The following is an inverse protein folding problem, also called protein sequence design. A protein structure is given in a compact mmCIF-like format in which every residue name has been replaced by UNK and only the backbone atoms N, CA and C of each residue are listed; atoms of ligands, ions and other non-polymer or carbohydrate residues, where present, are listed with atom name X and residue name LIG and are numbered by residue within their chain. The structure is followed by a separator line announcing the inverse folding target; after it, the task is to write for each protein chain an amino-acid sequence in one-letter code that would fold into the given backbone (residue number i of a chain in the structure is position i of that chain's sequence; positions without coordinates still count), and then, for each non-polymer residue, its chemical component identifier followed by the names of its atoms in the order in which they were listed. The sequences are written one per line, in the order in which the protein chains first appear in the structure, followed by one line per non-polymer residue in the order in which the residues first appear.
data_IF_442006144610
#
_entry.id   IF_442006144610
#
_cell.length_a   1.000
_cell.length_b   1.000
_cell.length_c   1.000
_cell.angle_alpha   90.00
_cell.angle_beta   90.00
_cell.angle_gamma   90.00
#
_symmetry.space_group_name_H-M   'P 1'
#
loop_
_entity.id
_entity.type
_entity.pdbx_description
1 polymer ?
#
# COMPACT_ATOMS: atom_id res chain seq x y z
N UNK A 1 9.28 32.85 8.29
CA UNK A 1 9.41 31.77 8.78
C UNK A 1 8.09 30.94 8.09
N UNK A 2 8.06 30.39 7.51
CA UNK A 2 7.06 29.12 7.16
C UNK A 2 7.57 27.58 7.28
N UNK A 3 7.62 26.68 8.35
CA UNK A 3 7.90 25.41 8.07
C UNK A 3 7.16 25.22 7.45
N UNK A 4 8.04 24.44 6.39
CA UNK A 4 6.55 23.64 4.93
C UNK A 4 6.73 22.41 5.61
N UNK A 5 5.10 21.86 6.17
CA UNK A 5 5.03 20.02 6.20
C UNK A 5 4.36 19.86 5.20
N UNK A 6 4.67 19.08 3.71
CA UNK A 6 3.73 18.60 2.88
C UNK A 6 3.47 17.02 3.80
N UNK A 7 3.02 16.65 4.54
CA UNK A 7 2.97 15.23 4.54
C UNK A 7 1.69 14.40 4.64
N UNK A 8 2.54 13.98 3.12
CA UNK A 8 1.32 13.20 2.37
C UNK A 8 1.86 11.54 2.46
N UNK A 9 1.16 10.83 3.40
CA UNK A 9 1.44 9.63 4.16
C UNK A 9 0.19 8.41 3.36
N UNK A 10 0.40 8.31 1.84
CA UNK A 10 -0.54 7.90 1.43
C UNK A 10 0.39 6.46 0.39
N UNK A 11 1.19 5.95 1.48
CA UNK A 11 1.95 4.49 1.49
C UNK A 11 0.96 2.83 1.16
N UNK A 12 1.18 2.53 -0.39
CA UNK A 12 0.69 0.89 0.25
C UNK A 12 1.06 0.01 0.78
N UNK A 13 1.27 -0.46 1.50
CA UNK A 13 1.44 -1.90 2.48
C UNK A 13 0.74 -3.23 2.01
N UNK A 14 1.51 -4.04 1.65
CA UNK A 14 1.18 -5.58 1.50
C UNK A 14 2.35 -6.42 2.06
N UNK A 15 1.79 -7.62 2.88
CA UNK A 15 2.66 -8.58 3.07
C UNK A 15 2.63 -9.76 2.28
N UNK A 16 3.84 -10.13 1.63
CA UNK A 16 4.30 -11.20 0.64
C UNK A 16 3.36 -12.36 1.38
N UNK A 17 2.68 -13.32 0.81
CA UNK A 17 2.09 -14.23 0.61
C UNK A 17 3.24 -15.54 1.02
N UNK A 18 4.41 -15.32 0.42
CA UNK A 18 5.30 -16.20 0.41
C UNK A 18 6.23 -16.26 0.92
N UNK A 19 6.50 -14.71 1.31
CA UNK A 19 8.13 -15.11 2.32
C UNK A 19 7.48 -13.88 3.42
N UNK A 20 6.65 -13.48 3.92
CA UNK A 20 6.02 -12.72 5.30
C UNK A 20 6.53 -11.59 5.38
N UNK A 21 7.19 -11.13 4.24
CA UNK A 21 7.99 -9.84 4.25
C UNK A 21 6.91 -8.43 3.64
N UNK A 22 6.99 -7.40 4.52
CA UNK A 22 6.14 -6.19 4.05
C UNK A 22 6.80 -5.36 3.28
N UNK A 23 5.82 -5.29 2.31
CA UNK A 23 6.68 -4.55 0.99
C UNK A 23 5.49 -2.80 1.50
N UNK A 24 6.64 -2.15 0.38
CA UNK A 24 5.61 -0.36 0.83
C UNK A 24 5.85 -0.17 -0.83
N UNK A 25 4.29 0.66 -1.16
CA UNK A 25 4.46 1.28 -2.32
C UNK A 25 4.18 2.22 -2.24
N UNK A 26 4.27 3.12 -3.46
CA UNK A 26 3.64 4.82 -3.07
C UNK A 26 2.84 4.84 -4.64
N UNK A 27 2.25 3.76 -4.83
CA UNK A 27 0.69 3.70 -5.66
C UNK A 27 0.08 2.61 -5.01
N UNK A 28 -1.34 2.34 -5.49
CA UNK A 28 -1.79 1.17 -5.10
C UNK A 28 -2.05 0.64 -6.94
N UNK A 29 -1.05 -0.36 -7.54
CA UNK A 29 -0.75 -1.01 -8.69
C UNK A 29 -1.91 -2.33 -8.61
N UNK A 30 -2.29 -2.56 -9.69
CA UNK A 30 -3.10 -4.07 -9.65
C UNK A 30 -2.49 -5.37 -9.14
N UNK A 31 -1.04 -5.09 -9.09
CA UNK A 31 -0.15 -6.02 -9.52
C UNK A 31 1.25 -5.22 -8.39
N UNK A 32 1.55 -5.96 -7.48
CA UNK A 32 2.78 -5.95 -6.94
C UNK A 32 3.90 -6.93 -7.03
N UNK A 33 5.14 -7.00 -6.99
CA UNK A 33 6.10 -7.40 -7.07
C UNK A 33 6.76 -7.29 -5.70
N UNK A 34 7.10 -8.02 -4.75
CA UNK A 34 7.64 -8.47 -3.63
C UNK A 34 8.86 -7.96 -3.65
N UNK A 35 9.97 -7.25 -3.35
CA UNK A 35 11.29 -6.85 -3.09
C UNK A 35 12.16 -8.05 -2.58
N UNK A 36 11.78 -8.73 -1.96
CA UNK A 36 12.29 -9.65 -0.99
C UNK A 36 12.51 -11.19 -1.99
N UNK A 37 11.64 -11.40 -2.06
CA UNK A 37 11.54 -12.93 -2.92
C UNK A 37 11.42 -12.91 -4.62
N UNK A 38 10.94 -11.46 -4.98
CA UNK A 38 10.59 -11.66 -6.46
C UNK A 38 9.06 -12.09 -6.67
N UNK A 39 8.67 -12.67 -5.68
CA UNK A 39 7.01 -13.10 -5.96
C UNK A 39 5.87 -12.41 -6.54
N UNK A 40 4.97 -12.24 -7.23
CA UNK A 40 4.25 -11.46 -7.96
C UNK A 40 3.01 -11.60 -7.12
N UNK A 41 2.25 -10.33 -6.70
CA UNK A 41 1.27 -10.21 -5.92
C UNK A 41 0.36 -9.65 -6.86
N UNK A 42 -0.98 -9.75 -7.07
CA UNK A 42 -2.29 -9.29 -7.33
C UNK A 42 -3.28 -8.62 -6.19
N UNK A 43 -2.92 -7.40 -6.51
CA UNK A 43 -3.85 -6.80 -5.20
C UNK A 43 -5.17 -6.41 -6.00
N UNK A 44 -6.00 -6.55 -4.79
CA UNK A 44 -7.08 -6.24 -4.83
C UNK A 44 -7.40 -4.34 -5.55
N UNK A 45 -8.51 -4.23 -6.14
CA UNK A 45 -9.03 -2.60 -6.12
C UNK A 45 -8.90 -2.16 -4.59
N UNK A 46 -7.85 -0.79 -4.71
CA UNK A 46 -7.78 -0.20 -3.58
C UNK A 46 -9.01 0.18 -2.64
N UNK A 47 -9.69 -0.62 -2.24
CA UNK A 47 -10.59 -0.35 -0.93
C UNK A 47 -10.21 0.50 -0.37
N UNK A 48 -10.22 1.99 -0.66
CA UNK A 48 -10.06 3.00 -0.44
C UNK A 48 -11.40 2.15 0.65
N UNK A 49 -11.35 2.92 1.81
CA UNK A 49 -12.22 2.78 3.13
C UNK A 49 -12.70 4.40 2.82
N UNK A 50 -13.45 4.04 2.29
CA UNK A 50 -14.57 5.15 2.22
C UNK A 50 -15.73 4.93 3.31
N UNK A 51 -15.48 5.34 4.70
CA UNK A 51 -15.53 5.26 6.25
C UNK A 51 -17.29 4.40 5.88
N UNK A 52 -17.33 3.04 6.14
CA UNK A 52 -18.61 2.63 6.13
C UNK A 52 -19.41 3.40 7.54
N UNK A 53 -19.95 4.06 7.37
CA UNK A 53 -21.65 4.78 7.89
C UNK A 53 -22.11 3.70 8.42
N UNK A 54 -21.70 2.98 9.13
CA UNK A 54 -22.64 2.27 10.08
C UNK A 54 -23.97 3.01 10.28
N UNK A 55 -24.87 2.96 9.68
CA UNK A 55 -26.47 3.75 9.99
C UNK A 55 -27.51 2.61 9.54
#
# INVERSE_FOLDING_TARGET
MSDEVDMVASGYEFNCPKCDSLNYMSSAPHEATCYHCGNKVVLGAPNHCYGGAHG
#
